data_IF_616067211668
#
_entry.id   IF_616067211668
#
_cell.length_a   1.000
_cell.length_b   1.000
_cell.length_c   1.000
_cell.angle_alpha   90.00
_cell.angle_beta   90.00
_cell.angle_gamma   90.00
#
_symmetry.space_group_name_H-M   'P 1'
#
loop_
_entity.id
_entity.type
_entity.pdbx_description
1 polymer ?
#
# COMPACT_ATOMS: atom_id res chain seq x y z
N UNK A 1 11.14 13.61 12.41
CA UNK A 1 11.41 12.49 13.45
C UNK A 1 12.33 11.86 12.95
N UNK A 2 13.54 11.81 14.34
CA UNK A 2 14.48 11.48 14.63
C UNK A 2 14.38 8.85 14.41
N UNK A 3 15.60 8.66 14.04
CA UNK A 3 15.67 7.29 14.13
C UNK A 3 15.32 6.91 15.33
N UNK A 4 16.09 7.62 16.41
CA UNK A 4 15.81 7.34 17.52
C UNK A 4 14.38 7.18 18.03
N UNK A 5 13.38 8.08 17.07
CA UNK A 5 11.88 8.28 17.90
C UNK A 5 11.32 6.96 17.29
N UNK A 6 11.74 6.36 16.22
CA UNK A 6 10.99 4.97 16.02
C UNK A 6 10.83 3.72 16.99
N UNK A 7 10.07 3.12 17.25
CA UNK A 7 8.92 2.06 17.84
C UNK A 7 9.30 1.19 17.01
N UNK A 8 10.18 -0.19 17.34
CA UNK A 8 10.01 -2.07 16.87
C UNK A 8 9.14 -2.74 17.80
N UNK A 9 7.81 -3.09 17.04
CA UNK A 9 7.03 -4.01 18.20
C UNK A 9 7.12 -5.66 17.20
N UNK A 10 6.88 -6.58 18.20
CA UNK A 10 7.03 -7.91 17.67
C UNK A 10 4.91 -7.79 17.42
N UNK A 11 4.48 -9.40 16.74
CA UNK A 11 3.73 -9.03 16.26
C UNK A 11 2.71 -9.53 17.21
N UNK A 12 2.61 -9.43 18.32
CA UNK A 12 1.93 -9.39 19.80
C UNK A 12 1.87 -8.05 20.10
N UNK A 13 2.11 -7.12 19.66
CA UNK A 13 2.19 -5.40 19.86
C UNK A 13 3.18 -5.10 21.31
N UNK A 14 4.42 -6.00 21.73
CA UNK A 14 5.19 -5.44 22.39
C UNK A 14 6.06 -5.45 22.08
N UNK A 15 6.37 -4.08 22.92
CA UNK A 15 7.79 -2.94 22.13
C UNK A 15 8.87 -3.73 22.74
N UNK A 16 9.65 -4.48 21.22
CA UNK A 16 10.83 -5.32 21.20
C UNK A 16 12.42 -3.99 21.33
N UNK A 17 11.70 -2.56 20.70
CA UNK A 17 13.06 -1.19 20.40
C UNK A 17 12.41 -0.34 20.73
N UNK A 18 12.72 0.80 21.26
CA UNK A 18 12.67 1.77 21.58
C UNK A 18 12.14 2.56 22.68
N UNK A 19 11.35 3.83 22.94
CA UNK A 19 10.77 4.19 24.14
C UNK A 19 9.48 5.26 23.64
N UNK A 20 8.96 5.33 22.69
CA UNK A 20 7.81 6.34 22.92
C UNK A 20 6.80 5.01 22.44
N UNK A 21 5.69 5.94 22.78
CA UNK A 21 4.01 4.86 23.06
C UNK A 21 3.69 4.73 21.25
N UNK A 22 3.35 3.41 21.24
CA UNK A 22 2.64 2.57 19.62
C UNK A 22 1.51 3.70 19.80
N UNK A 23 1.21 3.72 18.08
CA UNK A 23 0.11 4.47 18.08
C UNK A 23 -0.26 3.75 16.82
N UNK A 24 -1.63 3.03 16.41
CA UNK A 24 -1.51 2.70 15.20
C UNK A 24 -1.65 1.33 15.02
N UNK A 25 -0.93 0.63 16.31
CA UNK A 25 -0.24 -1.23 16.47
C UNK A 25 -1.34 -1.74 15.32
N UNK A 26 -2.72 -1.58 15.93
CA UNK A 26 -3.92 -2.25 15.55
C UNK A 26 -4.28 -2.37 13.58
N UNK A 27 -3.41 -1.64 13.21
CA UNK A 27 -3.54 -1.45 11.82
C UNK A 27 -2.68 -2.55 11.51
N UNK A 28 -1.41 -2.40 11.36
CA UNK A 28 -0.25 -2.98 11.37
C UNK A 28 -0.35 -4.76 11.85
N UNK A 29 -1.16 -5.19 12.27
CA UNK A 29 -1.12 -6.00 12.82
C UNK A 29 -2.05 -7.13 12.07
N UNK A 30 -3.11 -6.17 11.84
CA UNK A 30 -4.60 -7.16 10.93
C UNK A 30 -3.66 -7.27 9.47
N UNK A 31 -3.08 -6.26 8.86
CA UNK A 31 -2.69 -6.15 7.72
C UNK A 31 -1.41 -7.07 7.82
N UNK A 32 -0.31 -7.30 8.16
CA UNK A 32 0.83 -8.23 7.90
C UNK A 32 0.58 -9.58 8.82
N UNK A 33 -0.52 -9.70 9.83
CA UNK A 33 -1.16 -11.20 10.13
C UNK A 33 -1.24 -11.95 8.65
N UNK A 34 -2.51 -11.03 7.37
CA UNK A 34 -2.75 -11.14 6.56
C UNK A 34 -2.20 -11.66 5.17
N UNK A 35 -0.96 -11.01 5.27
CA UNK A 35 0.53 -11.30 3.86
C UNK A 35 1.28 -12.28 4.83
N UNK A 36 1.67 -13.38 4.12
CA UNK A 36 2.36 -14.61 4.06
C UNK A 36 4.15 -13.57 4.18
N UNK A 37 4.39 -14.14 4.97
CA UNK A 37 5.63 -13.63 5.13
C UNK A 37 6.38 -12.93 6.04
N UNK A 38 7.53 -12.51 6.50
CA UNK A 38 8.56 -11.06 7.20
C UNK A 38 7.92 -10.40 6.41
N UNK A 39 6.82 -9.80 6.62
CA UNK A 39 6.49 -7.75 6.22
C UNK A 39 6.64 -7.24 6.86
N UNK A 40 7.05 -5.66 6.75
CA UNK A 40 6.82 -4.49 7.15
C UNK A 40 5.59 -3.58 6.55
N UNK A 41 5.03 -2.74 7.62
CA UNK A 41 3.97 -2.00 7.16
C UNK A 41 4.41 -0.40 7.42
N UNK A 42 3.61 0.42 6.98
CA UNK A 42 3.80 1.55 7.17
C UNK A 42 2.88 2.67 6.72
N UNK A 43 2.31 3.65 7.18
CA UNK A 43 1.49 4.64 6.69
C UNK A 43 2.35 6.00 6.73
N UNK A 44 1.95 6.78 6.05
CA UNK A 44 2.61 8.06 5.58
C UNK A 44 1.67 9.19 4.60
N UNK A 45 1.82 10.58 5.19
CA UNK A 45 0.84 11.54 4.58
C UNK A 45 1.44 11.97 3.48
N UNK A 46 1.17 10.78 1.89
CA UNK A 46 1.32 11.08 0.67
C UNK A 46 0.74 11.99 -0.06
N UNK A 47 0.84 13.13 -0.51
CA UNK A 47 -0.51 14.16 -0.87
C UNK A 47 -1.27 13.47 -1.97
N UNK A 48 -0.42 12.87 -2.73
CA UNK A 48 -1.11 12.82 -4.36
C UNK A 48 -2.11 11.20 -3.88
N UNK A 49 -1.21 10.41 -3.07
CA UNK A 49 -1.79 8.98 -2.39
C UNK A 49 -3.41 9.88 -1.78
N UNK A 50 -3.07 10.41 -1.00
CA UNK A 50 -4.52 11.02 -0.33
C UNK A 50 -5.43 11.36 -0.81
N UNK A 51 -5.10 12.34 -1.74
CA UNK A 51 -5.90 12.77 -3.26
C UNK A 51 -6.59 12.11 -3.61
N UNK A 52 -6.58 10.46 -4.27
CA UNK A 52 -6.66 9.23 -4.79
C UNK A 52 -7.74 8.43 -3.62
N UNK A 53 -7.13 8.58 -2.22
CA UNK A 53 -7.83 7.74 -0.96
C UNK A 53 -9.60 8.91 -0.79
N UNK A 54 -9.23 10.65 -0.79
CA UNK A 54 -10.34 10.83 -0.68
C UNK A 54 -11.10 10.78 -1.79
N UNK A 55 -10.71 10.84 -2.80
CA UNK A 55 -11.70 10.44 -4.04
C UNK A 55 -12.47 9.47 -4.17
N UNK A 56 -11.89 8.18 -3.29
CA UNK A 56 -12.74 6.36 -3.12
C UNK A 56 -12.52 5.55 -4.72
N UNK A 57 -11.15 6.10 -4.94
CA UNK A 57 -10.31 5.51 -6.12
C UNK A 57 -9.28 4.64 -6.22
N UNK A 58 -9.20 3.73 -7.06
CA UNK A 58 -8.29 2.95 -7.11
C UNK A 58 -7.35 4.10 -8.32
N UNK A 59 -5.87 4.07 -7.61
CA UNK A 59 -4.90 4.24 -8.79
C UNK A 59 -4.97 3.06 -9.78
N UNK A 60 -4.78 3.39 -11.00
CA UNK A 60 -4.69 2.76 -11.92
C UNK A 60 -3.49 2.66 -13.11
N UNK A 61 -3.23 1.05 -12.93
CA UNK A 61 -1.94 0.82 -13.35
C UNK A 61 -1.91 1.23 -15.43
N UNK A 62 -1.52 2.42 -15.55
CA UNK A 62 -1.58 2.86 -16.83
C UNK A 62 -0.24 3.37 -17.90
N UNK A 63 0.91 2.77 -16.89
CA UNK A 63 2.48 2.89 -17.18
C UNK A 63 3.38 1.86 -16.74
N UNK A 64 4.34 1.80 -17.70
CA UNK A 64 5.38 0.63 -17.47
C UNK A 64 6.04 1.05 -15.91
N UNK A 65 6.19 2.18 -15.57
CA UNK A 65 6.40 2.35 -14.37
C UNK A 65 5.97 1.56 -12.86
N UNK A 66 4.42 1.94 -13.23
CA UNK A 66 3.34 1.53 -12.14
C UNK A 66 3.66 0.03 -12.34
N UNK A 67 3.66 -0.39 -13.46
CA UNK A 67 3.68 -2.23 -13.15
C UNK A 67 5.11 -2.61 -13.09
N UNK A 68 5.99 -2.17 -13.18
CA UNK A 68 7.34 -2.41 -12.63
C UNK A 68 7.78 -2.84 -11.00
N UNK A 69 6.28 -2.06 -10.75
CA UNK A 69 6.53 -2.00 -8.64
C UNK A 69 5.08 -2.98 -8.73
N UNK A 70 4.01 -2.59 -9.25
CA UNK A 70 2.59 -3.11 -9.10
C UNK A 70 2.39 -3.96 -9.81
N UNK A 71 1.74 -4.90 -9.88
CA UNK A 71 1.02 -5.76 -10.48
C UNK A 71 -0.27 -5.39 -11.36
N UNK A 72 -1.14 -4.83 -10.11
CA UNK A 72 -2.36 -4.96 -9.89
C UNK A 72 -2.69 -2.87 -10.34
N UNK A 73 -3.50 -2.39 -10.33
CA UNK A 73 -4.16 -0.98 -10.12
C UNK A 73 -3.91 -1.02 -8.29
N UNK A 74 -3.56 0.18 -8.08
CA UNK A 74 -3.46 0.09 -6.30
C UNK A 74 -4.79 0.14 -5.57
N UNK A 75 -5.36 -0.25 -4.63
CA UNK A 75 -6.87 -0.69 -4.32
C UNK A 75 -7.04 0.39 -3.58
N UNK A 76 -8.48 0.97 -3.78
CA UNK A 76 -8.74 1.44 -2.49
C UNK A 76 -10.02 0.68 -1.83
N UNK A 77 -10.04 1.29 -0.42
CA UNK A 77 -11.12 0.35 0.32
C UNK A 77 -12.21 0.93 0.31
N UNK A 78 -13.50 0.35 0.58
CA UNK A 78 -14.42 1.00 0.72
C UNK A 78 -15.01 1.84 1.99
N UNK A 79 -15.89 2.79 2.06
CA UNK A 79 -16.34 3.34 3.47
C UNK A 79 -16.30 2.26 4.49
N UNK A 80 -16.02 2.74 5.35
CA UNK A 80 -15.61 2.40 6.85
C UNK A 80 -17.21 2.45 6.98
N UNK A 81 -18.00 1.74 7.91
CA UNK A 81 -19.58 1.26 8.43
C UNK A 81 -19.74 2.28 9.57
N UNK A 82 -20.44 2.62 9.57
CA UNK A 82 -20.70 3.26 11.05
C UNK A 82 -20.08 2.51 12.88
N UNK A 83 -20.57 1.45 12.72
CA UNK A 83 -20.38 0.13 13.75
C UNK A 83 -18.63 0.13 13.62
N UNK A 84 -18.14 0.32 12.09
CA UNK A 84 -16.46 0.49 12.54
C UNK A 84 -15.51 1.32 12.50
N UNK A 85 -16.38 2.68 12.49
CA UNK A 85 -15.71 3.77 12.81
C UNK A 85 -15.90 4.28 14.34
N UNK A 86 -17.11 3.60 15.02
CA UNK A 86 -17.09 3.71 16.65
C UNK A 86 -16.53 2.73 17.31
N UNK A 87 -16.34 1.78 16.97
CA UNK A 87 -16.03 0.55 16.98
C UNK A 87 -14.40 0.67 17.75
N UNK A 88 -13.67 -0.64 17.33
CA UNK A 88 -12.24 -1.05 17.40
C UNK A 88 -11.81 -0.13 16.15
N UNK A 89 -11.55 1.12 15.88
CA UNK A 89 -11.44 2.04 14.89
C UNK A 89 -9.90 1.51 14.03
N UNK A 90 -9.00 1.60 14.71
CA UNK A 90 -7.62 1.07 14.42
C UNK A 90 -7.71 0.21 13.76
N UNK A 91 -8.60 -1.33 14.63
CA UNK A 91 -8.31 -2.78 14.66
C UNK A 91 -9.36 -2.98 13.10
N UNK A 92 -10.35 -2.23 12.75
CA UNK A 92 -11.55 -1.88 11.47
C UNK A 92 -11.15 -1.71 10.34
N UNK A 93 -9.77 -0.51 10.68
CA UNK A 93 -8.74 0.05 9.84
C UNK A 93 -8.30 -1.14 8.69
N UNK A 94 -7.67 -2.15 10.06
CA UNK A 94 -6.86 -3.33 9.04
C UNK A 94 -8.07 -4.23 8.47
N UNK A 95 -8.84 -4.63 9.08
CA UNK A 95 -10.07 -5.34 8.82
C UNK A 95 -10.54 -4.75 7.16
N UNK A 96 -10.93 -3.63 6.66
CA UNK A 96 -11.39 -3.52 5.58
C UNK A 96 -10.20 -3.15 4.83
N UNK A 97 -9.09 -3.11 5.11
CA UNK A 97 -7.60 -3.21 4.21
C UNK A 97 -7.50 -4.79 4.02
N UNK A 98 -7.44 -5.48 5.06
CA UNK A 98 -7.71 -6.87 4.56
C UNK A 98 -8.84 -7.63 3.75
N UNK A 99 -9.43 -7.06 3.92
CA UNK A 99 -11.49 -7.08 3.13
C UNK A 99 -10.82 -7.03 1.58
N UNK A 100 -10.69 -5.57 1.06
CA UNK A 100 -10.19 -5.05 0.25
C UNK A 100 -9.08 -5.72 -1.09
N UNK A 101 -8.06 -6.82 -0.06
CA UNK A 101 -7.09 -7.89 -0.90
C UNK A 101 -8.01 -9.39 -1.28
N UNK A 102 -8.86 -9.10 -0.52
CA UNK A 102 -9.82 -10.83 -1.04
C UNK A 102 -10.02 -10.79 -2.38
N UNK A 103 -9.00 -11.75 -3.31
CA UNK A 103 -8.87 -11.82 -4.52
C UNK A 103 -7.24 -11.40 -5.35
N UNK A 104 -6.58 -10.44 -4.24
CA UNK A 104 -5.65 -9.69 -4.77
C UNK A 104 -4.65 -10.28 -3.96
N UNK A 105 -3.49 -10.07 -5.21
CA UNK A 105 -2.09 -10.66 -4.17
C UNK A 105 -0.90 -9.70 -3.26
N UNK A 106 -1.34 -9.24 -1.83
CA UNK A 106 -0.65 -8.52 -1.73
C UNK A 106 1.18 -8.44 -1.67
N UNK A 107 1.69 -9.20 -2.66
CA UNK A 107 2.91 -9.29 -2.32
C UNK A 107 3.08 -8.79 -3.76
N UNK A 108 2.07 -8.88 -5.02
CA UNK A 108 2.25 -8.43 -6.10
C UNK A 108 1.87 -6.64 -6.35
N UNK A 109 1.29 -6.07 -5.61
CA UNK A 109 0.58 -4.99 -5.08
C UNK A 109 0.80 -4.93 -3.73
N UNK A 110 2.27 -4.60 -2.84
CA UNK A 110 2.28 -4.32 -1.81
C UNK A 110 2.03 -2.63 -1.27
N UNK A 111 0.33 -2.05 -1.16
CA UNK A 111 0.27 -1.11 -0.92
C UNK A 111 -1.74 -0.64 -1.51
N UNK A 112 -1.99 0.10 -0.37
CA UNK A 112 -3.35 0.34 -0.37
C UNK A 112 -3.88 1.41 0.43
N UNK A 113 -4.86 1.98 -0.70
CA UNK A 113 -5.40 3.55 0.28
C UNK A 113 -6.65 3.02 0.82
N UNK A 114 -6.72 3.55 2.11
CA UNK A 114 -7.62 3.31 2.78
C UNK A 114 -8.56 4.89 2.36
N UNK A 115 -10.14 4.49 2.29
CA UNK A 115 -10.73 5.82 2.09
C UNK A 115 -10.77 6.57 2.83
N UNK A 116 -10.65 8.02 2.25
CA UNK A 116 -11.07 9.44 3.43
C UNK A 116 -9.20 9.04 4.64
N UNK A 117 -8.67 8.43 4.38
CA UNK A 117 -7.63 8.40 5.86
C UNK A 117 -6.22 8.19 4.91
N UNK A 118 -5.71 7.77 3.87
CA UNK A 118 -4.70 8.10 2.99
C UNK A 118 -4.15 6.63 2.94
N UNK A 119 -2.85 6.50 2.20
CA UNK A 119 -2.05 5.14 2.02
C UNK A 119 -1.35 4.34 3.29
N UNK A 120 -0.98 2.83 2.80
CA UNK A 120 -0.83 1.98 3.32
C UNK A 120 -0.10 1.27 2.28
N UNK A 121 1.46 1.25 2.83
CA UNK A 121 2.24 0.30 1.86
C UNK A 121 3.26 -0.69 3.29
N UNK A 122 3.45 -1.80 2.58
CA UNK A 122 4.42 -2.51 3.14
C UNK A 122 5.57 -3.20 2.23
N UNK A 123 6.26 -3.91 2.69
CA UNK A 123 7.11 -4.61 1.99
C UNK A 123 8.17 -5.89 2.77
N UNK A 124 9.39 -6.72 2.33
CA UNK A 124 9.83 -7.72 2.92
C UNK A 124 10.88 -7.14 4.09
N UNK A 125 10.85 -5.82 4.17
CA UNK A 125 11.65 -5.09 5.71
C UNK A 125 11.04 -3.17 5.49
N UNK A 126 11.26 -2.60 6.21
CA UNK A 126 11.26 -1.16 6.41
C UNK A 126 11.61 -0.30 5.44
N UNK A 127 12.91 -0.56 4.71
CA UNK A 127 13.49 -0.13 4.00
C UNK A 127 12.56 0.07 2.15
N UNK A 128 12.04 -1.15 2.10
CA UNK A 128 11.29 -1.52 1.18
C UNK A 128 9.92 -1.07 1.05
N UNK A 129 9.19 -1.33 2.27
CA UNK A 129 7.92 -0.60 2.64
C UNK A 129 7.67 0.79 2.33
N UNK A 130 9.23 1.52 2.85
CA UNK A 130 9.32 2.95 2.24
C UNK A 130 9.70 3.31 1.04
N UNK A 131 10.37 2.85 0.37
CA UNK A 131 10.65 2.22 -0.97
C UNK A 131 9.08 1.96 -2.13
N UNK A 132 8.38 1.64 -1.41
CA UNK A 132 6.89 1.18 -2.12
C UNK A 132 5.97 2.35 -1.85
N UNK A 133 6.43 2.87 -0.55
CA UNK A 133 5.89 4.14 -0.12
C UNK A 133 5.83 5.46 -1.20
N UNK A 134 7.14 5.34 -1.54
CA UNK A 134 7.65 6.54 -2.91
C UNK A 134 7.09 6.53 -3.93
N UNK A 135 7.44 5.04 -4.38
CA UNK A 135 7.09 4.52 -5.86
C UNK A 135 5.19 5.24 -5.76
N UNK A 136 4.61 4.78 -4.63
CA UNK A 136 2.69 4.49 -4.57
C UNK A 136 2.75 6.40 -4.86
N UNK A 137 3.14 7.11 -4.37
CA UNK A 137 3.56 8.39 -4.11
C UNK A 137 3.58 9.27 -6.25
N UNK A 138 4.38 8.63 -6.49
CA UNK A 138 5.02 8.95 -8.42
C UNK A 138 3.78 8.57 -8.97
N UNK A 139 3.36 7.17 -8.89
CA UNK A 139 2.25 6.35 -9.98
C UNK A 139 1.06 7.59 -9.63
N UNK A 140 0.76 7.35 -8.64
CA UNK A 140 -0.27 8.53 -8.46
C UNK A 140 -0.54 9.33 -9.19
N UNK A 141 0.85 10.67 -8.60
CA UNK A 141 1.18 11.70 -9.73
C UNK A 141 1.12 12.08 -11.12
N UNK A 142 1.73 10.53 -11.48
CA UNK A 142 1.60 10.41 -12.79
C UNK A 142 0.07 9.99 -13.55
N UNK A 143 -0.71 9.42 -12.55
CA UNK A 143 -1.99 9.36 -13.20
C UNK A 143 -2.75 10.15 -12.70
N UNK A 144 -2.32 11.29 -11.99
CA UNK A 144 -3.39 12.31 -11.98
C UNK A 144 -3.21 13.13 -12.94
N UNK A 145 -1.73 13.26 -13.20
CA UNK A 145 -1.61 13.85 -14.97
C UNK A 145 -2.27 13.46 -15.86
N UNK A 146 -1.80 12.60 -16.26
CA UNK A 146 -1.85 11.92 -17.21
C UNK A 146 -3.47 11.55 -17.34
N UNK A 147 -4.03 11.43 -16.59
CA UNK A 147 -6.32 11.81 -16.92
C UNK A 147 -6.46 12.86 -16.66
N UNK A 148 -5.79 13.96 -16.64
CA UNK A 148 -6.30 15.37 -17.48
C UNK A 148 -5.89 16.03 -18.48
N UNK A 149 -4.74 15.28 -19.01
CA UNK A 149 -4.62 15.10 -20.57
C UNK A 149 -5.63 14.09 -21.00
N UNK A 150 -5.98 12.86 -20.71
CA UNK A 150 -6.88 12.15 -21.45
C UNK A 150 -7.67 11.14 -20.60
N UNK A 151 -8.59 11.33 -20.03
CA UNK A 151 -9.71 10.88 -19.13
C UNK A 151 -9.98 9.08 -19.90
N UNK A 152 -9.89 9.03 -20.48
CA UNK A 152 -9.97 7.36 -21.18
C UNK A 152 -8.94 6.36 -21.84
N UNK A 153 -7.80 6.85 -20.72
CA UNK A 153 -6.63 5.98 -20.99
C UNK A 153 -7.12 4.43 -20.62
N UNK A 154 -6.08 3.90 -21.08
CA UNK A 154 -6.13 2.01 -21.13
C UNK A 154 -4.44 1.62 -20.77
N UNK A 155 -4.43 0.78 -20.42
CA UNK A 155 -2.99 -0.10 -20.48
C UNK A 155 -3.34 -1.41 -21.16
N UNK A 156 -2.25 -1.85 -21.99
CA UNK A 156 -2.30 -3.33 -22.73
C UNK A 156 -1.45 -4.45 -21.25
N UNK A 157 -2.78 -5.31 -21.38
CA UNK A 157 -2.48 -6.36 -20.21
C UNK A 157 -0.67 -6.97 -20.85
N UNK A 158 -0.73 -6.72 -21.58
CA UNK A 158 0.58 -7.93 -21.88
C UNK A 158 1.31 -7.27 -21.45
N UNK A 159 1.40 -6.40 -21.44
CA UNK A 159 2.47 -5.04 -21.21
C UNK A 159 2.77 -4.62 -19.76
N UNK A 160 1.70 -4.79 -18.74
CA UNK A 160 2.17 -5.11 -17.71
C UNK A 160 2.62 -6.26 -17.09
N UNK A 161 2.31 -7.20 -17.40
CA UNK A 161 2.44 -8.55 -17.16
C UNK A 161 4.03 -8.96 -17.72
N UNK A 162 4.45 -8.45 -18.82
CA UNK A 162 5.67 -8.54 -18.98
C UNK A 162 6.92 -7.43 -18.29
N UNK A 163 6.19 -5.99 -18.00
CA UNK A 163 7.04 -5.29 -16.88
C UNK A 163 7.10 -5.78 -16.05
N UNK A 164 5.86 -6.33 -15.27
CA UNK A 164 6.28 -6.96 -13.76
C UNK A 164 7.04 -8.24 -13.73
N UNK A 165 7.01 -9.48 -14.73
CA UNK A 165 7.69 -10.62 -14.65
C UNK A 165 9.02 -10.51 -14.93
N UNK A 166 9.16 -9.30 -15.83
CA UNK A 166 10.99 -9.05 -15.82
C UNK A 166 10.86 -8.49 -14.37
N UNK A 167 11.33 -8.17 -12.90
CA UNK A 167 11.67 -7.62 -11.93
C UNK A 167 11.03 -8.61 -10.93
N UNK A 168 9.83 -9.58 -10.96
CA UNK A 168 9.56 -10.12 -10.01
C UNK A 168 8.77 -11.41 -9.99
N UNK A 169 9.07 -12.02 -11.14
CA UNK A 169 8.73 -13.58 -11.29
C UNK A 169 10.14 -14.19 -11.20
N UNK A 170 9.57 -15.83 -11.63
CA UNK A 170 10.24 -16.28 -11.24
C UNK A 170 11.73 -16.60 -12.22
N UNK A 171 11.59 -15.94 -13.21
CA UNK A 171 12.61 -15.54 -14.33
C UNK A 171 12.80 -14.23 -14.40
N UNK A 172 12.92 -13.54 -13.33
CA UNK A 172 13.72 -12.40 -13.31
C UNK A 172 14.79 -12.06 -13.73
N UNK A 173 14.99 -10.70 -14.50
CA UNK A 173 16.55 -10.66 -15.38
C UNK A 173 17.00 -9.05 -15.66
N UNK A 174 15.79 -8.13 -14.32
CA UNK A 174 16.13 -7.00 -14.79
C UNK A 174 15.94 -6.01 -13.54
N UNK A 175 16.41 -5.25 -13.37
CA UNK A 175 16.23 -4.53 -11.43
C UNK A 175 16.81 -5.57 -10.48
N UNK A 176 17.42 -6.51 -10.85
CA UNK A 176 18.06 -7.51 -9.80
C UNK A 176 19.70 -6.54 -9.33
#
# INVERSE_FOLDING_TARGET
MKAEDMVVVDLDGKVVEGRLKILGYSYSRSTLQSISGDWRSGTHPLYLCDCWAQAGCDIPNIGTTHADYFHDAIPCTADMTEAEVKGAYELETGNVIVKRFEGLNPVHTPGVLVKNHGPFSWGKDAHDAVHNAVVMEQVAKMASIAYAVNPNLTMNPLLVEKHFSRKHGPNAYYGQ
#
